data_IF_379691819791
#
_entry.id   IF_379691819791
#
_cell.length_a   1.000
_cell.length_b   1.000
_cell.length_c   1.000
_cell.angle_alpha   90.00
_cell.angle_beta   90.00
_cell.angle_gamma   90.00
#
_symmetry.space_group_name_H-M   'P 1'
#
loop_
_entity.id
_entity.type
_entity.pdbx_description
1 polymer ?
#
# COMPACT_ATOMS: atom_id res chain seq x y z
N UNK A 1 6.55 -18.86 -6.99
CA UNK A 1 6.07 -19.06 -5.22
C UNK A 1 4.27 -18.00 -4.99
N UNK A 2 3.56 -18.37 -5.03
CA UNK A 2 2.05 -17.80 -4.99
C UNK A 2 2.21 -16.91 -3.81
N UNK A 3 2.24 -15.16 -3.89
CA UNK A 3 2.28 -14.55 -2.78
C UNK A 3 0.81 -15.00 -1.55
N UNK A 4 0.00 -15.01 -2.22
CA UNK A 4 -1.27 -15.29 -1.22
C UNK A 4 -0.61 -16.67 -0.38
N UNK A 5 -0.25 -18.05 -0.78
CA UNK A 5 0.60 -19.02 0.16
C UNK A 5 1.41 -18.32 1.10
N UNK A 6 2.44 -17.34 0.80
CA UNK A 6 3.49 -16.82 1.29
C UNK A 6 2.63 -16.37 2.64
N UNK A 7 1.90 -15.39 2.43
CA UNK A 7 0.78 -14.69 3.53
C UNK A 7 -0.26 -15.90 4.44
N UNK A 8 -0.47 -16.83 4.24
CA UNK A 8 -1.42 -17.78 4.17
C UNK A 8 -0.42 -18.47 5.95
N UNK A 9 1.09 -18.56 5.03
CA UNK A 9 2.00 -19.42 6.41
C UNK A 9 2.08 -18.45 7.71
N UNK A 10 1.60 -17.14 7.67
CA UNK A 10 1.72 -15.65 8.64
C UNK A 10 0.01 -15.99 9.65
N UNK A 11 -0.78 -16.36 8.76
CA UNK A 11 -2.18 -16.53 9.61
C UNK A 11 -2.56 -17.65 10.32
N UNK A 12 -3.02 -16.87 11.07
CA UNK A 12 -3.58 -17.64 12.66
C UNK A 12 -4.84 -16.54 13.03
N UNK A 13 -4.90 -16.93 14.61
CA UNK A 13 -6.00 -16.73 15.34
C UNK A 13 -5.47 -15.82 16.24
N UNK A 14 -6.08 -14.37 16.53
CA UNK A 14 -5.40 -13.62 17.94
C UNK A 14 -6.35 -14.43 19.26
N UNK A 15 -5.66 -13.22 20.20
CA UNK A 15 -6.33 -14.02 21.34
C UNK A 15 -7.95 -13.95 21.43
N UNK A 16 -8.39 -13.52 20.51
CA UNK A 16 -10.17 -13.24 20.72
C UNK A 16 -10.62 -14.54 19.69
N UNK A 17 -9.73 -15.45 19.12
CA UNK A 17 -10.26 -15.74 18.09
C UNK A 17 -10.50 -15.35 16.64
N UNK A 18 -10.26 -14.39 16.24
CA UNK A 18 -10.29 -13.62 15.11
C UNK A 18 -9.12 -13.70 14.04
N UNK A 19 -9.38 -13.92 12.87
CA UNK A 19 -8.41 -13.88 11.83
C UNK A 19 -7.26 -12.84 11.99
N UNK A 20 -6.43 -13.46 11.82
CA UNK A 20 -5.03 -11.82 12.06
C UNK A 20 -3.88 -12.67 10.99
N UNK A 21 -3.53 -11.92 10.48
CA UNK A 21 -1.34 -12.13 9.98
C UNK A 21 -0.60 -11.42 10.86
N UNK A 22 -0.02 -12.83 11.09
CA UNK A 22 1.41 -12.31 11.60
C UNK A 22 2.18 -11.02 11.34
N UNK A 23 1.98 -9.89 10.86
CA UNK A 23 2.45 -8.90 10.33
C UNK A 23 4.12 -8.87 10.37
N UNK A 24 4.46 -9.01 11.41
CA UNK A 24 5.81 -8.99 12.11
C UNK A 24 6.60 -10.00 11.42
N UNK A 25 6.43 -11.34 11.59
CA UNK A 25 6.72 -12.57 10.73
C UNK A 25 7.44 -12.31 9.09
N UNK A 26 5.84 -11.61 8.67
CA UNK A 26 5.77 -11.44 7.14
C UNK A 26 6.80 -10.43 6.57
N UNK A 27 7.03 -9.09 7.49
CA UNK A 27 7.78 -8.38 7.21
C UNK A 27 9.29 -8.49 7.01
N UNK A 28 9.81 -9.95 7.45
CA UNK A 28 10.78 -10.32 7.73
C UNK A 28 11.01 -11.64 6.41
N UNK A 29 9.90 -12.05 6.06
CA UNK A 29 10.10 -12.96 5.14
C UNK A 29 10.41 -12.37 4.29
N UNK A 30 12.05 -13.16 3.52
CA UNK A 30 12.39 -12.25 1.95
C UNK A 30 11.39 -12.63 1.24
N UNK A 31 10.86 -14.21 0.73
CA UNK A 31 9.76 -14.11 -0.26
C UNK A 31 8.98 -13.31 -0.63
N UNK A 32 7.90 -12.59 0.58
CA UNK A 32 7.41 -11.94 0.73
C UNK A 32 7.64 -10.49 0.05
N UNK A 33 8.56 -10.36 0.61
CA UNK A 33 9.27 -8.48 0.32
C UNK A 33 9.56 -8.25 -1.35
N UNK A 34 10.42 -9.39 -1.28
CA UNK A 34 10.89 -9.65 -3.19
C UNK A 34 9.26 -9.46 -3.90
N UNK A 35 8.17 -10.26 -3.73
CA UNK A 35 7.02 -10.56 -4.20
C UNK A 35 6.21 -8.77 -4.16
N UNK A 36 6.67 -8.16 -3.14
CA UNK A 36 5.98 -7.13 -3.03
C UNK A 36 6.58 -6.06 -3.70
N UNK A 37 7.78 -5.88 -3.45
CA UNK A 37 8.45 -5.04 -4.83
C UNK A 37 8.41 -5.09 -5.70
N UNK A 38 8.23 -6.56 -6.62
CA UNK A 38 8.23 -6.50 -7.92
C UNK A 38 7.11 -6.20 -8.24
N UNK A 39 6.34 -6.59 -7.67
CA UNK A 39 4.88 -6.22 -7.61
C UNK A 39 4.50 -4.41 -8.02
N UNK A 40 4.60 -3.69 -6.98
CA UNK A 40 4.73 -2.38 -7.02
C UNK A 40 5.79 -2.10 -8.23
N UNK A 41 6.93 -2.14 -8.11
CA UNK A 41 7.51 -1.73 -9.46
C UNK A 41 6.94 -1.94 -10.80
N UNK A 42 5.97 -3.34 -10.76
CA UNK A 42 4.93 -3.52 -12.28
C UNK A 42 4.29 -2.37 -12.17
N UNK A 43 3.18 -2.14 -10.80
CA UNK A 43 2.00 -0.89 -11.00
C UNK A 43 2.83 0.25 -11.16
N UNK A 44 4.09 0.67 -11.12
CA UNK A 44 4.61 1.80 -11.33
C UNK A 44 5.03 1.83 -12.80
N UNK A 45 5.75 1.12 -13.48
CA UNK A 45 6.26 0.84 -14.24
C UNK A 45 5.09 1.08 -15.52
N UNK A 46 4.22 0.51 -15.17
CA UNK A 46 2.77 0.36 -16.19
C UNK A 46 2.16 1.73 -16.56
N UNK A 47 2.84 2.33 -15.79
CA UNK A 47 2.28 4.28 -15.62
C UNK A 47 3.47 5.31 -16.23
N UNK A 48 3.01 6.10 -17.42
CA UNK A 48 4.01 7.10 -17.75
C UNK A 48 3.78 8.06 -16.92
N UNK A 49 4.65 8.81 -15.88
CA UNK A 49 4.67 10.34 -15.35
C UNK A 49 4.06 9.98 -13.92
N UNK A 50 4.20 8.51 -13.41
CA UNK A 50 3.75 8.49 -12.52
C UNK A 50 4.49 9.19 -11.00
N UNK A 51 4.38 10.13 -9.98
CA UNK A 51 4.80 10.35 -8.91
C UNK A 51 4.50 8.97 -7.86
N UNK A 52 5.32 8.45 -7.14
CA UNK A 52 4.76 7.60 -6.20
C UNK A 52 5.12 8.46 -4.77
N UNK A 53 3.89 8.41 -3.96
CA UNK A 53 3.45 8.83 -2.67
C UNK A 53 3.73 7.74 -1.20
N UNK A 54 4.65 7.92 -0.67
CA UNK A 54 4.68 6.87 0.57
C UNK A 54 4.49 7.36 1.35
N UNK A 55 3.34 7.72 2.12
CA UNK A 55 2.63 8.24 3.76
C UNK A 55 3.84 8.06 4.55
N UNK A 56 4.05 9.63 5.34
CA UNK A 56 4.96 9.28 6.46
C UNK A 56 4.41 8.13 7.53
N UNK A 57 5.25 7.26 7.93
CA UNK A 57 5.25 6.37 8.75
C UNK A 57 5.26 7.04 10.44
N UNK A 58 3.75 6.62 10.64
CA UNK A 58 3.77 7.17 12.26
C UNK A 58 4.64 6.18 12.67
N UNK A 59 5.74 6.97 13.71
CA UNK A 59 6.16 6.39 14.56
C UNK A 59 6.10 5.50 14.95
N UNK A 60 4.49 4.68 15.49
CA UNK A 60 3.93 3.46 15.86
C UNK A 60 4.20 2.49 14.87
N UNK A 61 5.37 1.43 15.39
CA UNK A 61 6.11 0.70 14.67
C UNK A 61 5.04 -0.58 13.75
N UNK A 62 4.59 0.00 12.47
CA UNK A 62 3.81 -0.66 11.90
C UNK A 62 4.91 -2.07 11.11
N UNK A 63 4.79 -3.34 11.30
CA UNK A 63 5.65 -4.17 11.18
C UNK A 63 6.23 -4.47 9.94
N UNK A 64 5.53 -4.13 8.94
CA UNK A 64 5.98 -4.01 7.14
C UNK A 64 6.54 -2.34 6.69
N UNK A 65 6.92 -1.59 8.05
CA UNK A 65 7.54 -0.38 7.36
C UNK A 65 9.40 -0.57 7.11
N UNK A 66 9.71 -1.97 7.30
CA UNK A 66 11.57 -2.08 6.54
C UNK A 66 10.98 -2.27 5.01
N UNK A 67 9.88 -3.16 4.62
CA UNK A 67 9.43 -3.27 3.44
C UNK A 67 9.18 -1.53 2.49
N UNK A 68 8.20 -0.87 3.30
CA UNK A 68 8.26 0.54 2.84
C UNK A 68 10.04 1.02 2.35
N UNK A 69 10.83 0.98 3.31
CA UNK A 69 12.22 1.67 3.11
C UNK A 69 12.69 0.85 1.80
N UNK A 70 12.04 -0.47 1.94
CA UNK A 70 13.11 -1.24 1.11
C UNK A 70 12.42 -0.48 -0.57
N UNK A 71 10.83 -0.58 -0.50
CA UNK A 71 10.54 -0.21 -1.62
C UNK A 71 10.61 1.24 -2.16
N UNK A 72 11.09 2.00 -1.14
CA UNK A 72 11.67 3.19 -1.34
C UNK A 72 12.89 3.89 -2.27
N UNK A 73 13.47 2.85 -1.58
CA UNK A 73 15.33 2.79 -2.70
C UNK A 73 15.31 1.81 -2.91
N UNK A 74 14.09 1.07 -3.83
CA UNK A 74 14.90 0.01 -5.06
C UNK A 74 13.56 0.91 -6.13
N UNK A 75 12.99 1.51 -5.64
CA UNK A 75 11.96 2.36 -6.87
C UNK A 75 12.76 3.70 -7.72
N UNK A 76 13.11 2.88 -8.61
CA UNK A 76 13.35 3.74 -9.75
C UNK A 76 12.67 4.70 -10.56
N UNK A 77 11.84 5.84 -10.02
CA UNK A 77 10.83 6.72 -10.19
C UNK A 77 11.21 8.09 -10.42
N UNK A 78 10.87 8.71 -11.28
CA UNK A 78 11.27 10.16 -11.59
C UNK A 78 11.25 10.93 -10.27
N UNK A 79 9.95 10.62 -10.25
CA UNK A 79 9.92 11.04 -8.42
C UNK A 79 8.71 10.66 -7.46
N UNK A 80 9.70 10.78 -6.49
CA UNK A 80 9.51 9.55 -5.25
C UNK A 80 9.10 10.75 -3.95
N UNK A 81 7.79 10.64 -3.69
CA UNK A 81 7.50 11.58 -2.28
C UNK A 81 7.55 10.70 -1.10
N UNK A 82 8.38 10.82 0.27
CA UNK A 82 8.03 10.46 1.13
C UNK A 82 7.31 11.32 2.06
N UNK A 83 6.47 10.61 3.60
CA UNK A 83 5.86 11.93 4.35
C UNK A 83 4.72 12.23 4.22
N UNK A 84 4.36 13.23 4.29
CA UNK A 84 2.71 14.01 4.23
C UNK A 84 2.53 14.05 2.97
N UNK A 85 1.29 14.37 2.97
CA UNK A 85 0.63 14.93 1.19
C UNK A 85 1.27 16.02 1.11
N UNK A 86 1.31 16.89 1.64
CA UNK A 86 1.65 17.98 2.04
C UNK A 86 2.92 18.59 0.68
N UNK A 87 4.27 17.40 0.97
CA UNK A 87 5.27 17.20 0.52
C UNK A 87 5.35 17.39 -0.92
N UNK A 88 4.18 16.37 -1.79
CA UNK A 88 3.76 16.61 -2.75
C UNK A 88 4.43 18.15 -3.56
N UNK A 89 3.89 19.16 -2.86
CA UNK A 89 3.68 20.74 -3.21
C UNK A 89 5.55 21.32 -3.77
N UNK A 90 6.00 20.35 -2.84
CA UNK A 90 8.21 20.59 -2.99
C UNK A 90 8.27 20.40 -4.11
N UNK A 91 7.65 19.10 -5.24
CA UNK A 91 7.71 18.29 -6.09
C UNK A 91 7.52 19.97 -7.76
N UNK A 92 9.01 19.87 -8.17
CA UNK A 92 9.19 20.73 -9.46
C UNK A 92 8.03 21.18 -10.42
N UNK A 93 8.12 19.55 -10.69
CA UNK A 93 7.38 19.41 -11.97
C UNK A 93 5.65 19.47 -12.00
N UNK A 94 5.27 19.67 -11.13
CA UNK A 94 4.11 19.64 -10.47
C UNK A 94 3.12 18.47 -11.16
N UNK A 95 3.18 17.10 -10.18
CA UNK A 95 2.72 15.62 -10.58
C UNK A 95 1.64 15.73 -10.64
N UNK A 96 1.22 14.98 -12.08
CA UNK A 96 -0.56 14.87 -12.54
C UNK A 96 -1.18 14.03 -11.95
N UNK A 97 -0.35 12.33 -12.07
CA UNK A 97 -0.49 11.28 -11.30
C UNK A 97 0.14 10.99 -9.99
N UNK A 98 -0.91 10.55 -9.31
CA UNK A 98 0.05 10.22 -7.79
C UNK A 98 -0.43 8.45 -7.35
N UNK A 99 0.75 7.74 -7.30
CA UNK A 99 0.54 6.45 -6.85
C UNK A 99 0.66 6.78 -5.54
N UNK A 100 -0.17 6.38 -4.73
CA UNK A 100 -0.32 6.44 -3.37
C UNK A 100 0.05 4.65 -2.82
N UNK A 101 1.03 4.49 -2.04
CA UNK A 101 1.51 3.05 -1.59
C UNK A 101 1.36 3.21 -0.08
N UNK A 102 0.25 2.21 0.07
CA UNK A 102 -0.07 1.91 1.76
C UNK A 102 0.62 -0.16 2.07
N UNK A 103 0.71 0.34 3.32
CA UNK A 103 1.36 -1.23 4.10
C UNK A 103 0.04 -1.68 4.16
N UNK A 104 -1.38 -1.51 4.71
CA UNK A 104 -2.38 -2.21 5.17
C UNK A 104 -3.53 -1.12 4.92
N UNK A 105 -4.68 -1.50 4.43
CA UNK A 105 -6.34 -0.91 4.33
C UNK A 105 -6.92 -2.12 5.47
N UNK A 106 -7.36 -1.17 6.32
CA UNK A 106 -7.82 -1.64 7.23
C UNK A 106 -9.61 -0.51 7.93
N UNK A 107 -9.14 0.55 7.39
CA UNK A 107 -10.24 1.74 7.61
C UNK A 107 -9.63 2.52 6.70
N UNK A 108 -10.89 3.28 6.28
CA UNK A 108 -10.77 4.46 4.56
C UNK A 108 -10.65 5.97 5.28
N UNK A 109 -10.96 6.20 6.79
CA UNK A 109 -10.65 7.34 6.99
C UNK A 109 -9.43 8.44 6.80
N UNK A 110 -8.64 8.14 7.06
CA UNK A 110 -6.97 8.49 6.87
C UNK A 110 -7.08 8.66 5.15
N UNK A 111 -6.89 7.36 4.68
CA UNK A 111 -7.09 7.20 2.97
C UNK A 111 -7.57 7.87 2.35
N UNK A 112 -8.47 8.16 2.58
CA UNK A 112 -9.73 9.06 2.17
C UNK A 112 -9.25 10.81 2.36
N UNK A 113 -9.17 11.02 3.23
CA UNK A 113 -8.41 12.28 3.99
C UNK A 113 -7.33 12.47 2.68
N UNK A 114 -5.94 12.09 2.98
CA UNK A 114 -5.11 11.82 1.63
C UNK A 114 -4.73 11.37 0.28
N UNK A 115 -6.37 11.08 0.16
CA UNK A 115 -6.68 11.22 -1.43
C UNK A 115 -7.97 12.39 -1.88
N UNK A 116 -8.56 13.25 -0.77
CA UNK A 116 -8.96 14.51 -0.77
C UNK A 116 -8.11 15.65 -0.58
N UNK A 117 -6.71 15.66 0.05
CA UNK A 117 -5.87 16.79 -0.24
C UNK A 117 -4.91 16.24 -1.72
N UNK A 118 -5.01 14.99 -2.34
CA UNK A 118 -4.24 15.11 -3.66
C UNK A 118 -4.95 15.50 -3.91
N UNK A 119 -5.99 14.87 -4.59
CA UNK A 119 -7.13 15.29 -5.60
C UNK A 119 -7.60 16.91 -5.33
N UNK A 120 -7.58 17.70 -4.76
CA UNK A 120 -7.76 19.42 -4.31
C UNK A 120 -6.53 20.02 -4.62
N UNK A 121 -5.14 19.30 -5.09
CA UNK A 121 -4.26 19.68 -5.70
C UNK A 121 -4.18 19.72 -7.10
N UNK A 122 -5.31 19.10 -7.97
CA UNK A 122 -5.64 19.28 -9.46
C UNK A 122 -5.16 18.03 -9.52
N UNK A 123 -4.02 16.67 -8.69
CA UNK A 123 -3.74 15.71 -8.74
C UNK A 123 -4.74 14.27 -9.49
N UNK A 124 -4.85 13.65 -10.31
CA UNK A 124 -5.44 12.29 -10.38
C UNK A 124 -4.89 11.03 -9.23
N UNK A 125 -5.25 10.32 -8.71
CA UNK A 125 -4.75 9.60 -7.30
C UNK A 125 -5.02 8.01 -7.46
N UNK A 126 -3.98 7.43 -7.62
CA UNK A 126 -4.10 5.34 -7.34
C UNK A 126 -3.78 5.55 -6.42
N UNK A 127 -4.20 4.01 -6.00
CA UNK A 127 -3.79 3.49 -4.52
C UNK A 127 -3.59 1.88 -4.41
N UNK A 128 -2.31 1.60 -4.09
CA UNK A 128 -1.58 0.15 -4.03
C UNK A 128 -1.31 -0.07 -2.93
N UNK A 129 -2.29 -1.21 -2.23
CA UNK A 129 -2.02 -1.53 -0.47
C UNK A 129 -0.93 -2.81 -0.75
N UNK A 130 -0.51 -2.82 0.60
CA UNK A 130 0.27 -4.65 0.18
C UNK A 130 0.11 -5.12 0.89
N UNK A 131 -1.16 -5.44 2.04
CA UNK A 131 -2.59 -5.50 2.41
C UNK A 131 -3.66 -5.28 2.61
N UNK A 132 -4.64 -5.92 2.34
CA UNK A 132 -6.48 -5.61 2.55
C UNK A 132 -6.98 -6.73 3.41
N UNK A 133 -7.34 -6.13 4.68
CA UNK A 133 -7.66 -7.05 5.69
C UNK A 133 -9.37 -7.10 4.98
N UNK A 134 -9.92 -6.65 3.74
CA UNK A 134 -11.15 -7.26 2.85
C UNK A 134 -10.79 -6.95 2.08
N UNK A 135 -11.33 -7.65 0.89
CA UNK A 135 -11.55 -7.07 -0.96
C UNK A 135 -12.61 -6.38 -0.99
N UNK A 136 -13.64 -6.91 -0.40
CA UNK A 136 -15.26 -6.59 -1.09
C UNK A 136 -15.15 -4.84 -0.09
N UNK A 137 -14.15 -4.62 1.05
CA UNK A 137 -14.16 -3.11 1.68
C UNK A 137 -13.11 -2.48 0.86
N UNK A 138 -12.10 -2.52 -0.04
CA UNK A 138 -11.41 -1.97 -0.76
C UNK A 138 -12.06 -2.05 -1.83
N UNK A 139 -12.38 -2.62 -2.71
CA UNK A 139 -13.46 -2.20 -3.88
C UNK A 139 -14.61 -1.56 -3.28
N UNK A 140 -15.31 -1.43 -2.85
CA UNK A 140 -16.37 -0.32 -2.10
C UNK A 140 -15.74 1.20 -1.75
N UNK A 141 -14.89 1.40 -1.20
CA UNK A 141 -14.28 1.77 -1.00
C UNK A 141 -13.52 2.91 -1.96
N UNK A 142 -12.64 2.11 -2.89
CA UNK A 142 -12.30 3.01 -4.20
C UNK A 142 -13.75 2.71 -4.97
N UNK A 143 -14.51 2.39 -5.21
CA UNK A 143 -15.78 2.93 -5.68
C UNK A 143 -16.30 4.46 -5.09
N UNK A 144 -16.57 4.17 -4.11
CA UNK A 144 -16.91 5.48 -3.18
C UNK A 144 -16.33 6.50 -2.94
N UNK A 145 -15.20 6.70 -3.68
CA UNK A 145 -13.89 7.48 -3.29
C UNK A 145 -13.95 8.06 -5.08
N UNK A 146 -13.88 6.88 -5.92
CA UNK A 146 -13.60 7.39 -7.46
C UNK A 146 -12.19 7.06 -8.05
N UNK A 147 -11.88 6.51 -7.25
CA UNK A 147 -10.31 6.17 -7.20
C UNK A 147 -9.97 4.34 -7.35
N UNK A 148 -9.29 4.51 -8.39
CA UNK A 148 -8.30 3.22 -8.38
C UNK A 148 -7.45 2.46 -7.37
N UNK A 149 -8.15 1.86 -6.80
CA UNK A 149 -7.34 0.95 -5.27
C UNK A 149 -6.95 -0.60 -5.48
N UNK A 150 -6.13 -1.44 -5.73
CA UNK A 150 -6.00 -2.43 -5.35
C UNK A 150 -5.04 -3.30 -4.02
N UNK A 151 -5.05 -4.07 -3.94
CA UNK A 151 -4.25 -4.80 -2.70
C UNK A 151 -3.33 -6.35 -3.56
N UNK A 152 -1.71 -6.08 -3.13
CA UNK A 152 -1.02 -7.55 -3.76
C UNK A 152 -1.73 -8.77 -2.97
N UNK A 153 -2.31 -8.40 -1.88
CA UNK A 153 -2.89 -9.58 -1.45
C UNK A 153 -4.56 -9.07 -0.05
N UNK A 154 -5.62 -9.59 -0.41
CA UNK A 154 -6.68 -9.35 0.09
C UNK A 154 -6.37 -10.74 1.77
N UNK A 155 -6.31 -10.38 3.09
CA UNK A 155 -6.58 -11.10 3.78
C UNK A 155 -7.80 -12.12 3.81
N UNK A 156 -8.73 -11.48 3.59
CA UNK A 156 -10.17 -12.31 3.42
C UNK A 156 -10.27 -13.53 2.04
N UNK A 157 -9.25 -13.21 1.45
CA UNK A 157 -9.34 -14.18 0.20
C UNK A 157 -7.78 -15.40 0.62
N UNK A 158 -7.68 -15.23 1.66
CA UNK A 158 -6.65 -16.74 2.42
C UNK A 158 -7.40 -17.36 3.11
N UNK A 159 -7.35 -18.82 2.34
CA UNK A 159 -7.92 -19.57 3.34
C UNK A 159 -7.35 -20.16 4.56
N UNK A 160 -7.86 -19.82 6.01
CA UNK A 160 -7.56 -20.35 7.13
C UNK A 160 -8.06 -21.42 7.28
N UNK A 161 -6.39 -22.54 7.51
CA UNK A 161 -6.48 -23.84 7.89
C UNK A 161 -6.38 -23.74 9.74
#
# INVERSE_FOLDING_TARGET
MDVKKIVSAYAGKNDKGQNEIDLKGLASDKAFREQAIKAVIKEVQEKDDVCVLIPAFRRDNTHLSKLINELALTLQVKTLVTGDVTNLKRVKSHPKNIMLIKQSFRTGKELQAQIDEIKAMGCTVSVFCLLAHSSAKLQSFGYQNEVKIKALVAVDEIPYI
#
